data_IF_747399543782
#
_entry.id   IF_747399543782
#
_cell.length_a   1.000
_cell.length_b   1.000
_cell.length_c   1.000
_cell.angle_alpha   90.00
_cell.angle_beta   90.00
_cell.angle_gamma   90.00
#
_symmetry.space_group_name_H-M   'P 1'
#
loop_
_entity.id
_entity.type
_entity.pdbx_description
1 polymer ?
#
# COMPACT_ATOMS: atom_id res chain seq x y z
N UNK A 1 -4.95 19.73 3.51
CA UNK A 1 -3.64 20.42 2.28
C UNK A 1 -4.01 19.81 1.02
N UNK A 2 -4.96 18.47 0.84
CA UNK A 2 -5.34 17.99 -0.65
C UNK A 2 -5.94 19.01 -1.19
N UNK A 3 -7.06 19.53 -0.66
CA UNK A 3 -8.37 20.78 -1.52
C UNK A 3 -7.16 21.67 -1.86
N UNK A 4 -5.72 21.71 -1.68
CA UNK A 4 -5.04 23.04 -1.97
C UNK A 4 -4.34 22.83 -3.46
N UNK A 5 -4.27 20.98 -3.55
CA UNK A 5 -3.69 20.81 -4.76
C UNK A 5 -4.76 19.58 -5.59
N UNK A 6 -6.02 20.10 -5.34
CA UNK A 6 -7.24 19.69 -6.23
C UNK A 6 -7.05 17.99 -6.00
N UNK A 7 -6.52 17.18 -4.83
CA UNK A 7 -6.64 15.92 -4.95
C UNK A 7 -7.41 15.70 -3.78
N UNK A 8 -8.31 14.74 -4.64
CA UNK A 8 -9.59 14.23 -3.70
C UNK A 8 -9.79 13.62 -2.66
N UNK A 9 -10.25 13.51 -1.91
CA UNK A 9 -10.27 12.59 -0.67
C UNK A 9 -11.40 11.53 -0.32
N UNK A 10 -11.07 10.58 -0.15
CA UNK A 10 -11.91 9.20 -0.16
C UNK A 10 -12.13 9.04 1.23
N UNK A 11 -13.07 8.93 1.28
CA UNK A 11 -13.85 8.20 2.81
C UNK A 11 -13.35 6.39 2.85
N UNK A 12 -13.25 5.89 1.93
CA UNK A 12 -13.04 4.65 2.05
C UNK A 12 -12.05 3.82 1.49
N UNK A 13 -10.98 2.63 1.68
CA UNK A 13 -10.43 2.12 0.62
C UNK A 13 -11.31 1.49 -0.22
N UNK A 14 -12.71 1.38 -0.66
CA UNK A 14 -13.35 0.12 -1.11
C UNK A 14 -13.01 1.18 -3.11
N UNK A 15 -12.95 2.34 -2.30
CA UNK A 15 -13.02 3.47 -3.90
C UNK A 15 -11.57 3.16 -4.77
N UNK A 16 -10.44 2.75 -4.31
CA UNK A 16 -9.15 2.54 -4.79
C UNK A 16 -9.60 1.23 -5.38
N UNK A 17 -10.48 0.13 -5.00
CA UNK A 17 -10.78 -1.18 -6.22
C UNK A 17 -10.75 -0.70 -7.28
N UNK A 18 -11.61 0.46 -7.78
CA UNK A 18 -12.00 1.28 -9.15
C UNK A 18 -11.18 0.70 -10.34
N UNK A 19 -10.69 0.13 -11.54
CA UNK A 19 -10.14 -0.35 -12.07
C UNK A 19 -9.32 0.59 -12.87
N UNK A 20 -9.50 1.79 -12.77
CA UNK A 20 -8.91 2.94 -13.51
C UNK A 20 -7.69 3.82 -12.58
N UNK A 21 -7.47 2.74 -11.04
CA UNK A 21 -6.60 3.09 -10.25
C UNK A 21 -5.88 1.83 -10.29
N UNK A 22 -4.68 2.18 -10.85
CA UNK A 22 -3.80 0.64 -10.87
C UNK A 22 -2.26 0.54 -10.14
N UNK A 23 -2.26 1.84 -9.58
CA UNK A 23 -0.87 1.94 -8.51
C UNK A 23 -1.62 2.74 -7.17
N UNK A 24 -1.16 1.91 -6.05
CA UNK A 24 -1.35 3.03 -5.35
C UNK A 24 0.42 3.03 -3.87
N UNK A 25 0.27 3.85 -3.87
CA UNK A 25 1.15 4.99 -2.97
C UNK A 25 1.10 4.76 -1.27
N UNK A 26 1.77 4.58 -1.01
CA UNK A 26 1.69 4.34 0.67
C UNK A 26 2.42 5.16 1.73
N UNK A 27 2.99 5.73 2.75
CA UNK A 27 3.39 6.62 3.74
C UNK A 27 2.94 5.83 4.77
N UNK A 28 2.09 4.97 4.97
CA UNK A 28 1.57 4.53 6.58
C UNK A 28 2.63 4.10 7.42
N UNK A 29 2.43 4.20 9.10
CA UNK A 29 3.07 3.59 9.05
C UNK A 29 3.62 2.23 9.39
N UNK A 30 5.33 1.67 9.58
CA UNK A 30 5.93 1.35 9.13
C UNK A 30 4.93 -0.83 9.46
N UNK A 31 4.34 -0.20 10.66
CA UNK A 31 3.45 -1.95 11.38
C UNK A 31 2.67 -1.79 10.09
N UNK A 32 1.96 -1.20 9.70
CA UNK A 32 0.97 -0.50 8.83
C UNK A 32 0.78 -1.20 7.34
N UNK A 33 2.30 -1.15 6.83
CA UNK A 33 2.87 -1.07 5.37
C UNK A 33 2.27 -2.42 4.95
N UNK A 34 2.78 -3.24 5.78
CA UNK A 34 2.81 -5.19 5.65
C UNK A 34 0.79 -5.01 5.20
N UNK A 35 0.12 -4.54 5.86
CA UNK A 35 -1.45 -4.58 5.47
C UNK A 35 -1.89 -3.83 4.22
N UNK A 36 -1.06 -2.86 4.01
CA UNK A 36 -1.32 -2.59 3.03
C UNK A 36 -0.91 -3.33 1.32
N UNK A 37 0.04 -3.68 1.57
CA UNK A 37 0.76 -4.74 0.37
C UNK A 37 -0.44 -5.80 0.07
N UNK A 38 -0.62 -6.45 1.67
CA UNK A 38 -1.77 -7.61 1.20
C UNK A 38 -2.96 -7.41 1.21
N UNK A 39 -3.17 -6.07 1.16
CA UNK A 39 -4.31 -5.15 0.60
C UNK A 39 -4.86 -5.37 -0.58
N UNK A 40 -3.44 -4.58 -0.77
CA UNK A 40 -3.14 -4.22 -3.05
C UNK A 40 -3.04 -5.53 -3.75
N UNK A 41 -2.33 -6.70 -3.33
CA UNK A 41 -2.27 -7.93 -3.57
C UNK A 41 -3.73 -8.43 -4.07
N UNK A 42 -4.59 -8.69 -2.65
CA UNK A 42 -5.69 -9.37 -2.82
C UNK A 42 -6.92 -8.20 -4.06
N UNK A 43 -6.68 -7.17 -3.80
CA UNK A 43 -7.59 -6.39 -5.64
C UNK A 43 -6.39 -6.32 -6.90
N UNK A 44 -5.38 -6.94 -6.77
CA UNK A 44 -4.82 -6.93 -8.14
C UNK A 44 -4.21 -5.04 -8.31
N UNK A 45 -3.80 -4.83 -7.65
CA UNK A 45 -2.93 -3.21 -7.52
C UNK A 45 -1.76 -3.36 -7.21
N UNK A 46 -1.03 -2.87 -8.33
CA UNK A 46 0.32 -2.60 -7.71
C UNK A 46 0.60 -1.48 -6.32
N UNK A 47 1.86 -1.86 -5.84
CA UNK A 47 1.89 -0.85 -4.80
C UNK A 47 3.48 -0.21 -4.29
N UNK A 48 3.55 1.06 -4.49
CA UNK A 48 4.85 2.00 -4.13
C UNK A 48 4.99 2.18 -2.76
N UNK A 49 5.83 1.70 -1.62
CA UNK A 49 6.05 2.12 -0.32
C UNK A 49 7.01 2.71 -0.17
N UNK A 50 6.89 3.66 1.11
CA UNK A 50 8.22 4.52 1.13
C UNK A 50 9.25 3.38 2.23
N UNK A 51 11.00 4.12 1.88
CA UNK A 51 11.48 2.90 3.07
C UNK A 51 11.40 3.69 4.60
N UNK A 52 11.51 2.75 5.59
CA UNK A 52 11.73 1.55 5.03
C UNK A 52 10.51 0.72 5.02
N UNK A 53 10.31 -0.90 4.58
CA UNK A 53 9.45 -1.46 4.11
C UNK A 53 8.62 -2.49 5.59
N UNK A 54 9.87 -2.86 6.47
CA UNK A 54 9.82 -3.39 7.72
C UNK A 54 10.86 -2.83 8.04
N UNK A 55 10.69 -3.06 9.53
CA UNK A 55 11.94 -2.56 10.73
C UNK A 55 11.92 -3.71 11.35
N UNK A 56 11.67 -4.91 11.31
CA UNK A 56 12.39 -6.19 12.05
C UNK A 56 12.61 -7.46 10.92
N UNK A 57 13.37 -8.05 10.81
CA UNK A 57 14.18 -9.16 10.26
C UNK A 57 12.93 -9.84 10.35
N UNK A 58 12.00 -10.68 11.68
CA UNK A 58 10.93 -11.42 11.37
C UNK A 58 9.83 -10.83 10.44
N UNK A 59 9.52 -9.69 10.32
CA UNK A 59 8.50 -9.62 9.25
C UNK A 59 9.16 -9.47 8.14
N UNK A 60 10.33 -9.70 7.60
CA UNK A 60 10.83 -9.59 6.32
C UNK A 60 10.61 -11.23 6.28
N UNK A 61 11.13 -12.10 6.87
CA UNK A 61 10.96 -13.48 6.61
C UNK A 61 9.36 -13.91 6.51
N UNK A 62 8.51 -13.42 7.05
CA UNK A 62 7.24 -13.64 6.66
C UNK A 62 6.30 -13.06 5.77
N UNK A 63 6.91 -12.23 5.14
CA UNK A 63 6.29 -11.14 3.89
C UNK A 63 7.20 -11.40 2.66
N UNK A 64 8.43 -12.37 3.18
CA UNK A 64 9.26 -12.29 1.77
C UNK A 64 8.58 -12.43 0.82
N UNK A 65 7.73 -13.44 0.45
CA UNK A 65 7.56 -14.06 -0.61
C UNK A 65 6.22 -12.98 -1.62
N UNK A 66 5.39 -12.33 -0.28
CA UNK A 66 4.66 -11.04 -0.99
C UNK A 66 5.91 -9.74 -1.55
N UNK A 67 6.54 -9.87 -1.31
CA UNK A 67 8.07 -8.96 -1.50
C UNK A 67 8.53 -9.12 -2.96
N UNK A 68 8.99 -10.15 -2.91
CA UNK A 68 9.15 -10.68 -4.31
C UNK A 68 8.55 -11.14 -5.21
N UNK A 69 7.13 -11.09 -5.28
CA UNK A 69 6.24 -10.81 -6.27
C UNK A 69 5.42 -10.00 -7.00
N UNK A 70 6.10 -8.46 -6.41
CA UNK A 70 5.64 -7.34 -6.94
C UNK A 70 6.54 -6.34 -8.41
#
# INVERSE_FOLDING_TARGET
MADQYGIALLDSAESLTDVSIAIIGSYAVDNEKIRVIEWCERHGKHVMLGKPIVTWRKELDRHTPLLLMT
#
